data_IF_498970945676
#
_entry.id   IF_498970945676
#
_cell.length_a   1.000
_cell.length_b   1.000
_cell.length_c   1.000
_cell.angle_alpha   90.00
_cell.angle_beta   90.00
_cell.angle_gamma   90.00
#
_symmetry.space_group_name_H-M   'P 1'
#
loop_
_entity.id
_entity.type
_entity.pdbx_description
1 polymer ?
#
# COMPACT_ATOMS: atom_id res chain seq x y z
N UNK A 1 -7.02 10.87 -27.57
CA UNK A 1 -5.87 11.26 -27.93
C UNK A 1 -5.23 11.83 -27.39
N UNK A 2 -4.42 11.04 -26.49
CA UNK A 2 -2.66 11.22 -26.65
C UNK A 2 -2.59 10.05 -25.79
N UNK A 3 -1.49 9.46 -26.17
CA UNK A 3 -0.51 8.12 -25.41
C UNK A 3 0.20 8.70 -24.56
N UNK A 4 0.17 9.56 -23.65
CA UNK A 4 1.44 9.56 -22.84
C UNK A 4 1.81 8.38 -21.73
N UNK A 5 2.43 7.35 -22.56
CA UNK A 5 3.27 6.50 -22.36
C UNK A 5 3.99 7.18 -21.17
N UNK A 6 4.08 7.14 -20.28
CA UNK A 6 5.15 6.82 -18.60
C UNK A 6 6.26 6.76 -19.55
N UNK A 7 7.42 6.99 -19.89
CA UNK A 7 8.29 6.97 -20.13
C UNK A 7 8.86 6.56 -18.75
N UNK A 8 9.01 5.59 -17.86
CA UNK A 8 10.11 4.96 -17.26
C UNK A 8 11.36 5.78 -17.64
N UNK A 9 11.72 6.90 -16.88
CA UNK A 9 13.49 7.37 -17.17
C UNK A 9 14.19 6.65 -17.05
N UNK A 10 14.35 5.14 -18.19
CA UNK A 10 15.59 4.13 -18.22
C UNK A 10 16.80 4.99 -17.76
N UNK A 11 17.34 5.25 -16.75
CA UNK A 11 18.65 6.14 -16.02
C UNK A 11 19.68 5.96 -17.67
N UNK A 12 19.66 6.34 -18.47
CA UNK A 12 20.78 5.75 -19.77
C UNK A 12 21.51 7.21 -19.46
N UNK A 13 23.01 6.71 -19.75
CA UNK A 13 24.14 7.85 -19.39
C UNK A 13 24.30 8.36 -20.57
N UNK A 14 25.09 9.26 -20.63
CA UNK A 14 25.02 10.08 -21.98
C UNK A 14 25.68 9.42 -23.26
N UNK A 15 25.85 7.95 -23.22
CA UNK A 15 26.42 6.96 -24.37
C UNK A 15 25.25 6.09 -24.46
N UNK A 16 23.78 6.51 -24.10
CA UNK A 16 22.99 5.66 -23.81
C UNK A 16 22.83 4.32 -23.15
N UNK A 17 23.62 4.09 -22.25
CA UNK A 17 24.11 2.85 -21.70
C UNK A 17 22.87 2.80 -20.24
N UNK A 18 22.56 1.48 -20.45
CA UNK A 18 21.28 1.40 -19.36
C UNK A 18 22.70 0.67 -18.39
N UNK A 19 22.64 1.04 -16.82
CA UNK A 19 23.08 0.46 -15.74
C UNK A 19 22.44 -0.23 -14.97
N UNK A 20 22.69 -1.27 -14.77
CA UNK A 20 21.83 -2.59 -13.90
C UNK A 20 22.29 -2.25 -12.55
N UNK A 21 21.58 -2.39 -11.40
CA UNK A 21 22.01 -2.65 -10.19
C UNK A 21 21.44 -4.27 -9.85
N UNK A 22 21.53 -4.69 -8.79
CA UNK A 22 21.57 -6.43 -8.31
C UNK A 22 21.94 -6.25 -6.90
N UNK A 23 20.61 -6.89 -6.16
CA UNK A 23 20.69 -7.35 -4.97
C UNK A 23 20.33 -8.15 -4.30
N UNK A 24 20.16 -9.10 -3.69
CA UNK A 24 19.57 -10.22 -3.18
C UNK A 24 18.52 -9.97 -2.26
N UNK A 25 17.38 -11.10 -2.13
CA UNK A 25 16.32 -11.11 -1.14
C UNK A 25 16.38 -12.11 -0.86
N UNK A 26 15.67 -12.25 0.43
CA UNK A 26 15.47 -14.03 1.33
C UNK A 26 14.46 -15.20 0.07
N UNK A 27 14.49 -14.18 -0.99
CA UNK A 27 13.48 -15.34 -1.84
C UNK A 27 14.15 -15.11 -3.25
N UNK A 28 15.30 -14.64 -3.72
CA UNK A 28 15.58 -14.80 -4.98
C UNK A 28 16.29 -13.27 -5.11
N UNK A 29 17.23 -13.18 -6.04
CA UNK A 29 17.88 -12.43 -6.26
C UNK A 29 16.95 -11.40 -7.80
N UNK A 30 17.16 -10.01 -6.98
CA UNK A 30 16.07 -9.10 -8.07
C UNK A 30 17.11 -8.44 -9.23
N UNK A 31 17.35 -8.16 -10.27
CA UNK A 31 18.17 -6.69 -11.13
C UNK A 31 17.02 -5.49 -11.28
N UNK A 32 17.81 -4.10 -10.28
CA UNK A 32 17.00 -3.52 -10.88
C UNK A 32 17.62 -2.31 -12.12
N UNK A 33 17.42 -0.97 -12.05
CA UNK A 33 18.16 0.00 -12.85
C UNK A 33 18.55 1.08 -11.96
N UNK A 34 20.14 1.15 -12.14
CA UNK A 34 20.59 3.41 -12.03
C UNK A 34 19.95 4.15 -12.99
N UNK A 35 19.47 5.21 -11.74
CA UNK A 35 18.76 6.42 -12.63
C UNK A 35 19.61 7.87 -12.19
N UNK A 36 20.73 7.90 -13.58
CA UNK A 36 21.85 8.94 -12.76
C UNK A 36 23.21 7.49 -12.94
N UNK A 37 24.45 8.39 -12.28
CA UNK A 37 25.37 7.82 -12.44
C UNK A 37 25.59 7.00 -10.87
N UNK A 38 26.07 5.59 -11.19
CA UNK A 38 25.97 5.12 -9.94
C UNK A 38 27.12 5.57 -8.64
N UNK A 39 26.45 5.63 -7.32
CA UNK A 39 27.69 6.29 -6.69
C UNK A 39 27.69 8.19 -7.09
N UNK A 40 27.45 8.70 -8.01
CA UNK A 40 27.53 10.13 -7.75
C UNK A 40 26.02 10.85 -7.45
N UNK A 41 25.22 10.08 -6.44
CA UNK A 41 23.83 11.18 -6.13
C UNK A 41 22.62 9.91 -7.23
N UNK A 42 23.52 8.94 -7.96
CA UNK A 42 22.44 8.69 -8.40
C UNK A 42 21.71 7.17 -7.72
N UNK A 43 20.17 7.31 -7.91
CA UNK A 43 19.22 6.44 -7.26
C UNK A 43 19.48 5.11 -8.01
N UNK A 44 19.33 4.01 -7.35
CA UNK A 44 18.94 2.52 -8.08
C UNK A 44 17.25 2.23 -7.88
N UNK A 45 16.29 1.88 -9.08
CA UNK A 45 15.35 1.84 -8.73
C UNK A 45 15.19 0.00 -9.06
N UNK A 46 14.35 -0.59 -7.99
CA UNK A 46 13.73 -2.09 -8.16
C UNK A 46 12.29 -1.93 -7.93
N UNK A 47 11.69 -2.15 -8.87
CA UNK A 47 9.89 -2.05 -8.82
C UNK A 47 9.39 -3.50 -8.84
N UNK A 48 8.20 -3.34 -8.15
CA UNK A 48 7.58 -4.49 -8.55
C UNK A 48 7.78 -6.44 -7.91
N UNK A 49 8.41 -6.13 -6.82
CA UNK A 49 9.22 -6.71 -6.12
C UNK A 49 8.09 -7.41 -5.70
N UNK A 50 7.59 -8.74 -5.32
CA UNK A 50 6.55 -9.40 -5.21
C UNK A 50 7.12 -9.78 -3.19
N UNK A 51 6.36 -9.51 -2.84
CA UNK A 51 6.24 -9.81 -1.21
C UNK A 51 5.41 -10.73 -0.67
N UNK A 52 4.07 -10.74 -1.15
CA UNK A 52 3.18 -12.05 -0.96
C UNK A 52 3.05 -12.92 -2.71
N UNK A 53 2.59 -13.57 -2.48
CA UNK A 53 1.76 -14.75 -3.73
C UNK A 53 0.64 -13.92 -4.38
N UNK A 54 0.36 -13.91 -5.58
CA UNK A 54 -1.03 -13.37 -5.87
C UNK A 54 -2.34 -13.78 -5.64
N UNK A 55 -3.11 -12.73 -5.24
CA UNK A 55 -4.20 -12.43 -4.11
C UNK A 55 -5.62 -13.34 -5.15
N UNK A 56 -5.35 -14.05 -5.60
CA UNK A 56 -6.22 -14.52 -6.74
C UNK A 56 -6.64 -16.02 -6.41
N UNK A 57 -7.85 -16.82 -7.46
CA UNK A 57 -8.34 -18.17 -7.26
C UNK A 57 -8.39 -18.63 -5.70
N UNK A 58 -7.74 -19.69 -5.23
CA UNK A 58 -8.04 -20.01 -3.66
C UNK A 58 -7.30 -18.66 -2.88
N UNK A 59 -6.50 -18.04 -3.09
CA UNK A 59 -5.43 -16.65 -2.16
C UNK A 59 -7.04 -15.28 -2.56
N UNK A 60 -7.62 -15.51 -3.37
CA UNK A 60 -8.46 -13.95 -3.48
C UNK A 60 -8.74 -13.67 -1.94
N UNK A 61 -9.52 -14.03 -1.19
CA UNK A 61 -10.22 -13.46 0.06
C UNK A 61 -9.18 -14.00 1.15
N UNK A 62 -8.27 -14.94 1.02
CA UNK A 62 -7.44 -15.26 2.11
C UNK A 62 -6.70 -14.14 2.83
N UNK A 63 -5.95 -14.44 3.97
CA UNK A 63 -4.53 -14.09 4.45
C UNK A 63 -3.60 -13.58 3.40
N UNK A 64 -2.69 -12.48 3.58
CA UNK A 64 -1.83 -12.66 2.27
C UNK A 64 -0.68 -13.75 2.79
N UNK A 65 -0.22 -14.30 1.43
CA UNK A 65 1.23 -16.07 1.54
C UNK A 65 2.22 -15.35 0.94
N UNK A 66 3.59 -15.34 1.60
CA UNK A 66 4.78 -14.70 1.60
C UNK A 66 4.98 -14.61 -0.01
N UNK A 67 5.66 -14.67 -0.69
CA UNK A 67 5.86 -14.91 -1.98
C UNK A 67 7.01 -15.70 -2.27
N UNK A 68 6.69 -16.86 -3.66
CA UNK A 68 7.32 -17.85 -3.24
C UNK A 68 8.90 -18.02 -3.81
N UNK A 69 10.10 -18.57 -3.41
CA UNK A 69 11.21 -18.62 -3.36
C UNK A 69 11.69 -18.67 -5.12
N UNK A 70 12.83 -18.17 -5.72
CA UNK A 70 12.75 -17.90 -7.33
C UNK A 70 14.18 -18.34 -7.69
N UNK A 71 14.81 -18.75 -8.47
CA UNK A 71 16.20 -19.36 -9.01
C UNK A 71 16.19 -18.31 -10.39
N UNK A 72 17.83 -17.69 -10.18
CA UNK A 72 18.27 -16.94 -10.84
C UNK A 72 17.84 -15.40 -10.36
N UNK A 73 18.27 -14.20 -11.56
CA UNK A 73 17.70 -13.02 -11.47
C UNK A 73 16.44 -12.56 -11.98
N UNK A 74 15.81 -11.82 -11.19
CA UNK A 74 14.13 -11.93 -11.45
C UNK A 74 14.68 -10.43 -11.84
N UNK A 75 13.62 -9.69 -12.80
CA UNK A 75 14.10 -8.27 -13.75
C UNK A 75 12.53 -7.51 -12.90
N UNK A 76 12.93 -6.50 -12.15
CA UNK A 76 12.46 -5.19 -11.44
C UNK A 76 12.63 -4.15 -11.72
N UNK A 77 12.81 -3.86 -13.60
CA UNK A 77 12.84 -3.05 -13.85
C UNK A 77 11.48 -2.03 -14.17
N UNK A 78 10.44 -2.66 -14.17
CA UNK A 78 8.82 -1.96 -14.32
C UNK A 78 7.91 -2.11 -13.09
N UNK A 79 7.14 -1.34 -13.17
CA UNK A 79 6.12 -1.25 -12.07
C UNK A 79 5.56 -2.92 -11.94
N UNK A 80 5.11 -3.39 -11.37
CA UNK A 80 4.68 -4.33 -10.77
C UNK A 80 2.71 -4.28 -10.74
N UNK A 81 1.90 -5.14 -11.19
CA UNK A 81 0.62 -4.83 -11.01
C UNK A 81 -0.15 -4.60 -9.62
N UNK A 82 -0.90 -3.65 -10.24
CA UNK A 82 -1.57 -2.69 -9.34
C UNK A 82 -3.07 -3.40 -8.32
N UNK A 83 -3.49 -2.80 -7.30
CA UNK A 83 -4.59 -2.90 -7.03
C UNK A 83 -5.78 -2.02 -7.21
N UNK A 84 -5.25 -1.22 -8.17
CA UNK A 84 -6.03 0.06 -8.71
C UNK A 84 -6.42 -0.72 -9.97
N UNK A 85 -7.91 -0.27 -10.55
CA UNK A 85 -8.02 -0.78 -11.43
C UNK A 85 -8.66 0.17 -12.29
N UNK A 86 -8.07 0.18 -13.62
CA UNK A 86 -9.32 1.20 -14.52
C UNK A 86 -8.58 2.68 -14.53
N UNK A 87 -8.91 3.51 -14.89
CA UNK A 87 -8.24 4.97 -14.94
C UNK A 87 -9.47 5.54 -14.26
N UNK A 88 -8.45 6.06 -13.38
CA UNK A 88 -9.56 7.10 -11.87
C UNK A 88 -10.21 8.33 -12.34
N UNK A 89 -9.55 8.73 -13.89
CA UNK A 89 -9.92 10.01 -14.43
C UNK A 89 -8.76 10.93 -13.82
N UNK A 90 -9.12 12.19 -13.71
CA UNK A 90 -8.42 12.99 -13.13
C UNK A 90 -8.65 13.18 -11.86
N UNK A 91 -7.22 12.82 -10.90
CA UNK A 91 -6.81 12.67 -9.72
C UNK A 91 -5.83 13.77 -9.36
N UNK A 92 -6.00 14.65 -8.25
CA UNK A 92 -4.77 15.41 -7.47
C UNK A 92 -3.48 14.87 -7.76
N UNK A 93 -3.27 13.23 -7.48
CA UNK A 93 -2.55 12.07 -7.50
C UNK A 93 -2.40 11.70 -8.24
N UNK A 94 -1.32 10.96 -9.33
CA UNK A 94 -1.65 10.61 -10.09
C UNK A 94 -1.71 8.89 -9.77
N UNK A 95 -2.83 7.68 -10.25
CA UNK A 95 -2.90 6.50 -9.90
C UNK A 95 -2.64 5.52 -10.75
N UNK A 96 -1.83 5.23 -11.46
CA UNK A 96 -1.71 4.77 -12.49
C UNK A 96 -2.38 3.44 -12.48
N UNK A 97 -2.70 2.39 -13.35
CA UNK A 97 -3.37 0.94 -12.92
C UNK A 97 -2.11 0.41 -13.98
N UNK A 98 -1.86 -0.53 -13.55
CA UNK A 98 -0.82 -1.94 -14.02
C UNK A 98 -1.48 -2.87 -14.18
N UNK A 99 -1.73 -3.76 -15.09
CA UNK A 99 -2.68 -4.97 -15.24
C UNK A 99 -2.00 -6.12 -14.74
N UNK A 100 -2.34 -7.41 -13.81
CA UNK A 100 -1.40 -8.28 -13.70
C UNK A 100 -2.62 -8.53 -12.46
N UNK A 101 -2.28 -9.64 -12.32
CA UNK A 101 -2.56 -10.71 -10.59
C UNK A 101 -1.54 -10.58 -9.73
N UNK A 102 -0.21 -10.70 -9.51
CA UNK A 102 0.33 -10.17 -9.05
C UNK A 102 0.39 -8.85 -8.39
N UNK A 103 -0.26 -8.36 -7.92
CA UNK A 103 -0.87 -6.94 -7.51
C UNK A 103 0.24 -6.99 -5.68
N UNK A 104 0.42 -7.42 -4.95
CA UNK A 104 0.97 -6.90 -3.90
C UNK A 104 2.52 -7.58 -4.00
N UNK A 105 3.30 -6.01 -4.23
CA UNK A 105 4.60 -6.16 -4.89
C UNK A 105 4.82 -4.45 -3.93
N UNK A 106 6.47 -4.72 -3.56
CA UNK A 106 6.97 -3.32 -3.63
C UNK A 106 8.01 -2.61 -4.54
N UNK A 107 8.26 -1.44 -4.24
CA UNK A 107 8.95 -0.59 -5.12
C UNK A 107 10.11 -0.76 -3.65
N UNK A 108 11.46 -0.50 -3.78
CA UNK A 108 12.90 0.37 -3.76
C UNK A 108 13.49 0.84 -4.30
N UNK A 109 13.87 2.05 -3.71
CA UNK A 109 14.58 3.30 -4.53
C UNK A 109 16.03 3.48 -3.21
N UNK A 110 17.11 3.37 -3.77
CA UNK A 110 17.93 3.11 -3.11
C UNK A 110 19.29 3.98 -3.96
N UNK A 111 20.12 4.88 -2.88
CA UNK A 111 21.42 5.19 -3.52
C UNK A 111 22.63 3.95 -3.35
N UNK A 112 22.44 2.97 -2.78
CA UNK A 112 23.65 2.20 -2.52
C UNK A 112 23.24 0.56 -2.10
N UNK A 113 22.52 0.33 -3.21
CA UNK A 113 22.37 -1.24 -3.33
C UNK A 113 23.69 -2.22 -2.86
N UNK A 114 23.38 -3.37 -2.46
CA UNK A 114 24.24 -4.52 -1.71
C UNK A 114 24.98 -3.73 -1.27
N UNK A 115 25.14 -2.83 -0.44
CA UNK A 115 25.90 -2.35 0.42
C UNK A 115 25.58 -2.40 2.09
N UNK A 116 27.03 -2.73 2.84
CA UNK A 116 26.59 -2.61 4.20
C UNK A 116 26.28 -0.85 4.85
N UNK A 117 25.77 -0.13 3.81
CA UNK A 117 25.68 1.70 4.21
C UNK A 117 24.58 2.03 5.33
N UNK A 118 24.15 1.26 5.64
CA UNK A 118 23.06 1.00 7.30
C UNK A 118 21.91 2.39 6.90
N UNK A 119 21.31 2.87 5.47
CA UNK A 119 20.93 4.23 5.56
C UNK A 119 19.45 4.02 6.46
N UNK A 120 18.11 5.19 7.05
CA UNK A 120 17.88 5.29 7.25
C UNK A 120 16.89 4.92 6.22
N UNK A 121 15.19 4.51 6.67
CA UNK A 121 14.06 3.60 5.61
C UNK A 121 13.23 4.79 5.40
N UNK A 122 12.52 4.95 4.72
CA UNK A 122 11.22 5.04 4.59
C UNK A 122 9.91 4.54 3.60
N UNK A 123 8.85 3.72 4.62
CA UNK A 123 8.27 3.22 4.01
C UNK A 123 7.12 3.95 3.49
N UNK A 124 6.79 4.23 2.33
CA UNK A 124 5.61 4.80 2.22
C UNK A 124 3.96 3.95 1.47
N UNK A 125 3.26 4.21 2.82
CA UNK A 125 1.92 3.72 2.43
C UNK A 125 0.82 5.00 1.52
N UNK A 126 0.40 4.47 0.11
CA UNK A 126 -0.25 5.45 -0.51
C UNK A 126 -2.02 4.91 0.38
N UNK A 127 -2.46 6.35 -0.42
CA UNK A 127 -3.64 6.96 -0.07
C UNK A 127 -4.77 6.63 -0.76
N UNK A 128 -5.78 7.00 -1.17
CA UNK A 128 -7.07 6.93 -1.87
C UNK A 128 -8.44 6.02 -1.07
N UNK A 129 -8.36 6.83 -0.36
CA UNK A 129 -9.74 6.50 0.66
C UNK A 129 -9.95 4.78 1.40
N UNK A 130 -8.85 3.90 0.91
CA UNK A 130 -8.69 2.60 0.96
C UNK A 130 -9.60 1.72 -0.13
N UNK A 131 -10.10 2.06 -0.87
CA UNK A 131 -10.71 1.98 -2.60
C UNK A 131 -9.99 1.91 -3.83
N UNK A 132 -8.77 3.17 -3.42
CA UNK A 132 -8.36 3.83 -4.90
C UNK A 132 -6.84 3.61 -4.35
N UNK A 133 -5.82 4.48 -5.51
CA UNK A 133 -4.23 4.42 -5.14
C UNK A 133 -3.76 3.53 -5.66
N UNK A 134 -2.39 4.04 -5.76
CA UNK A 134 -0.98 3.29 -6.81
C UNK A 134 0.34 3.09 -6.18
N UNK A 135 0.73 2.15 -5.73
CA UNK A 135 1.84 2.75 -5.21
C UNK A 135 3.21 2.64 -6.87
N UNK A 136 2.50 2.74 -8.13
CA UNK A 136 3.31 3.11 -9.13
C UNK A 136 3.19 4.59 -9.40
N UNK A 137 2.57 5.19 -8.16
CA UNK A 137 2.64 7.05 -8.64
C UNK A 137 4.21 7.74 -8.77
N UNK A 138 3.85 8.17 -10.02
CA UNK A 138 5.65 9.17 -9.93
C UNK A 138 5.43 10.14 -8.92
N UNK A 139 4.86 10.38 -8.02
CA UNK A 139 4.83 11.30 -6.47
C UNK A 139 5.50 10.80 -5.74
N UNK A 140 5.81 9.19 -5.48
CA UNK A 140 6.15 8.33 -4.90
C UNK A 140 7.52 7.93 -4.85
N UNK A 141 8.12 8.40 -6.21
CA UNK A 141 9.32 8.33 -6.53
C UNK A 141 10.42 8.18 -5.34
N UNK A 142 11.47 7.81 -4.97
CA UNK A 142 12.24 8.00 -4.11
C UNK A 142 13.19 8.64 -4.26
N UNK A 143 13.85 9.24 -5.57
CA UNK A 143 14.73 9.70 -5.77
C UNK A 143 15.72 10.73 -5.36
N UNK A 144 14.51 11.70 -4.83
CA UNK A 144 15.22 13.15 -3.97
C UNK A 144 15.42 12.63 -2.23
N UNK A 145 14.70 11.56 -1.65
CA UNK A 145 15.42 11.07 -0.45
C UNK A 145 16.46 9.64 -0.45
N UNK A 146 16.55 9.57 -1.88
CA UNK A 146 17.87 8.82 -2.13
C UNK A 146 18.81 10.20 -2.43
N UNK A 147 18.73 10.95 -2.94
CA UNK A 147 20.10 11.92 -3.20
C UNK A 147 20.40 12.67 -1.16
N UNK A 148 19.22 12.46 -0.41
CA UNK A 148 19.64 12.72 0.88
C UNK A 148 19.88 11.67 1.92
N UNK A 149 20.04 10.78 1.24
CA UNK A 149 20.70 9.34 2.19
C UNK A 149 19.45 8.30 2.74
N UNK A 150 18.61 8.63 2.07
CA UNK A 150 17.25 7.96 2.39
C UNK A 150 17.21 6.66 1.43
N UNK A 151 16.47 5.53 2.12
CA UNK A 151 16.21 4.12 1.41
C UNK A 151 14.73 4.35 1.51
N UNK A 152 14.03 4.39 0.05
CA UNK A 152 12.39 4.42 0.04
C UNK A 152 12.00 3.38 -0.01
N UNK A 153 10.82 2.91 0.36
CA UNK A 153 10.20 1.59 -0.17
C UNK A 153 8.57 2.37 -0.21
N UNK A 154 8.04 1.86 -1.40
CA UNK A 154 6.61 2.49 -1.42
C UNK A 154 5.57 0.45 -1.46
N UNK A 155 4.78 0.77 -0.95
CA UNK A 155 4.10 -0.93 -0.86
C UNK A 155 2.74 -0.71 -1.47
N UNK A 156 2.47 -1.74 -2.10
CA UNK A 156 0.68 -2.06 -2.53
C UNK A 156 0.02 -3.04 -1.32
N UNK A 157 -1.31 -2.78 -1.25
CA UNK A 157 -2.02 -3.20 -0.92
C UNK A 157 -3.44 -3.55 -1.22
N UNK A 158 -4.40 -4.68 -0.83
CA UNK A 158 -5.31 -4.63 -1.69
C UNK A 158 -6.55 -3.68 -0.93
N UNK A 159 -7.24 -3.41 -2.17
CA UNK A 159 -7.94 -2.05 -2.39
C UNK A 159 -9.75 -2.62 -2.07
N UNK A 160 -10.40 -1.69 -1.24
CA UNK A 160 -11.90 -1.61 -1.70
C UNK A 160 -12.70 -3.05 -0.71
N UNK A 161 -13.21 -4.25 -1.57
CA UNK A 161 -13.89 -5.11 -1.03
C UNK A 161 -12.83 -6.12 -0.77
N UNK A 162 -12.03 -5.86 -1.53
CA UNK A 162 -10.82 -7.40 -1.36
C UNK A 162 -10.18 -7.30 -0.58
N UNK A 163 -9.60 -5.56 -0.72
CA UNK A 163 -8.81 -5.54 1.03
C UNK A 163 -9.52 -5.69 2.33
N UNK A 164 -10.65 -4.97 2.19
CA UNK A 164 -11.56 -4.29 3.73
C UNK A 164 -13.09 -4.81 3.65
N UNK A 165 -13.20 -5.46 2.63
CA UNK A 165 -14.73 -5.99 2.57
C UNK A 165 -15.13 -6.61 3.75
N UNK A 166 -16.13 -7.06 4.68
CA UNK A 166 -16.55 -8.53 5.15
C UNK A 166 -16.71 -9.38 4.47
N UNK A 167 -16.77 -10.64 4.99
CA UNK A 167 -16.97 -12.02 3.99
C UNK A 167 -16.98 -12.96 5.54
N UNK A 168 -18.17 -13.60 5.87
CA UNK A 168 -18.30 -14.56 6.85
C UNK A 168 -17.73 -15.23 7.03
N UNK A 169 -16.80 -16.52 6.22
CA UNK A 169 -15.92 -17.31 6.08
C UNK A 169 -14.43 -16.76 5.91
N UNK A 170 -14.21 -15.83 5.34
CA UNK A 170 -12.69 -15.00 5.27
C UNK A 170 -12.52 -14.12 6.42
N UNK A 171 -10.85 -13.85 6.86
CA UNK A 171 -10.40 -13.11 7.03
C UNK A 171 -10.77 -11.99 7.31
N UNK A 172 -10.95 -10.46 8.17
CA UNK A 172 -11.19 -9.04 8.25
C UNK A 172 -9.59 -8.38 7.99
N UNK A 173 -9.95 -7.22 7.67
CA UNK A 173 -8.79 -6.56 7.31
C UNK A 173 -7.36 -6.93 6.43
N UNK A 174 -7.88 -7.54 5.49
CA UNK A 174 -6.69 -8.27 4.55
C UNK A 174 -6.11 -7.13 3.99
N UNK A 175 -6.30 -6.36 3.70
CA UNK A 175 -5.35 -5.27 3.37
C UNK A 175 -4.82 -4.50 4.67
N UNK A 176 -4.84 -4.38 5.78
CA UNK A 176 -3.75 -4.15 6.75
C UNK A 176 -3.03 -5.43 7.12
N UNK A 177 -3.51 -6.68 6.73
CA UNK A 177 -2.61 -7.60 6.94
C UNK A 177 -1.77 -7.76 5.77
N UNK A 178 -1.64 -7.06 3.96
CA UNK A 178 -0.70 -6.83 3.70
C UNK A 178 -0.03 -5.95 3.52
N UNK A 179 -0.29 -4.91 4.20
CA UNK A 179 0.81 -3.91 5.32
C UNK A 179 1.77 -4.48 5.77
N UNK A 180 0.76 -5.62 7.28
CA UNK A 180 2.00 -6.24 8.31
C UNK A 180 2.89 -7.51 7.23
N UNK A 181 2.65 -7.54 6.20
CA UNK A 181 3.76 -8.59 5.44
C UNK A 181 4.74 -7.80 4.63
N UNK A 182 4.05 -6.77 3.97
CA UNK A 182 4.98 -6.20 3.15
C UNK A 182 6.48 -5.71 4.42
N UNK A 183 5.86 -4.63 5.72
CA UNK A 183 6.53 -4.16 6.34
C UNK A 183 7.59 -5.85 7.08
N UNK A 184 6.93 -6.64 7.37
CA UNK A 184 8.09 -8.20 7.16
C UNK A 184 8.93 -7.97 5.73
N UNK A 185 8.21 -8.22 5.23
CA UNK A 185 9.51 -7.96 4.18
C UNK A 185 10.42 -7.08 3.98
N UNK A 186 9.81 -6.05 3.95
CA UNK A 186 11.19 -4.48 4.34
C UNK A 186 11.86 -5.17 5.66
N UNK A 187 11.76 -5.51 6.92
CA UNK A 187 12.35 -6.04 7.61
C UNK A 187 13.79 -7.22 7.21
N UNK A 188 13.03 -7.99 6.82
CA UNK A 188 13.80 -9.28 6.18
C UNK A 188 15.28 -8.50 5.40
N UNK A 189 14.67 -7.85 4.14
CA UNK A 189 15.36 -7.42 3.26
C UNK A 189 16.16 -6.05 3.04
N UNK A 190 15.69 -4.97 3.51
CA UNK A 190 15.86 -4.05 3.00
C UNK A 190 17.66 -3.84 3.63
N UNK A 191 18.09 -4.59 4.51
CA UNK A 191 19.26 -4.54 4.60
C UNK A 191 20.48 -4.96 3.13
N UNK A 192 19.69 -5.72 2.01
CA UNK A 192 20.29 -5.64 1.18
C UNK A 192 20.25 -4.69 -0.24
N UNK A 193 19.38 -3.55 -0.01
CA UNK A 193 19.52 -2.79 -0.29
C UNK A 193 20.04 -1.16 0.49
N UNK A 194 20.60 -1.69 1.17
CA UNK A 194 21.83 -1.09 1.83
C UNK A 194 21.13 0.36 2.95
N UNK A 195 20.22 -0.37 3.28
CA UNK A 195 18.68 0.28 4.25
C UNK A 195 19.17 -0.64 6.10
N UNK A 196 19.19 0.22 6.74
CA UNK A 196 18.81 -0.40 8.12
C UNK A 196 17.16 -0.40 8.55
N UNK A 197 17.34 -2.22 8.75
CA UNK A 197 15.90 -2.32 9.55
C UNK A 197 15.38 -1.70 10.78
N UNK A 198 16.90 -1.28 11.55
CA UNK A 198 16.54 -0.72 12.78
C UNK A 198 16.10 0.55 12.80
N UNK A 199 15.79 1.37 11.52
CA UNK A 199 15.80 2.47 11.31
C UNK A 199 14.73 2.93 9.96
N UNK A 200 13.66 2.84 10.60
CA UNK A 200 12.33 2.28 9.71
C UNK A 200 11.44 3.65 10.03
N UNK A 201 10.98 4.39 8.47
CA UNK A 201 9.79 5.03 9.28
C UNK A 201 9.03 4.88 8.58
N UNK A 202 7.81 4.46 9.27
CA UNK A 202 6.29 4.49 7.80
C UNK A 202 5.33 5.62 7.93
N UNK A 203 5.26 6.01 6.65
CA UNK A 203 4.60 7.25 6.27
C UNK A 203 3.55 6.94 5.28
N UNK A 204 2.49 7.82 5.30
CA UNK A 204 1.92 8.14 4.81
C UNK A 204 0.75 9.39 4.25
N UNK A 205 -0.33 9.72 3.90
CA UNK A 205 -1.16 10.72 3.43
C UNK A 205 -2.33 9.79 3.34
N UNK A 206 -3.55 11.10 4.08
CA UNK A 206 -4.68 10.71 4.17
C UNK A 206 -5.27 8.60 4.54
N UNK A 207 -5.40 8.12 3.37
CA UNK A 207 -6.11 6.80 3.56
C UNK A 207 -4.81 6.19 4.29
N UNK A 208 -3.24 6.68 3.47
CA UNK A 208 -2.11 6.09 3.91
C UNK A 208 -2.23 6.50 5.53
N UNK A 209 -2.25 7.85 5.83
CA UNK A 209 -2.17 8.33 6.99
C UNK A 209 -2.52 7.60 8.19
N UNK A 210 -4.01 7.61 7.59
CA UNK A 210 -4.70 6.62 8.44
C UNK A 210 -3.86 4.79 8.98
N UNK A 211 -3.29 4.28 7.53
CA UNK A 211 -2.61 3.23 7.95
C UNK A 211 -1.82 2.95 9.01
N UNK A 212 -1.06 4.39 8.68
CA UNK A 212 0.45 4.40 9.94
C UNK A 212 0.19 4.45 10.99
N UNK A 213 -1.54 5.25 11.25
CA UNK A 213 -1.84 4.74 12.67
C UNK A 213 -2.24 3.95 13.33
N UNK A 214 -3.05 3.50 12.52
CA UNK A 214 -3.14 1.78 12.59
C UNK A 214 -2.39 0.98 12.91
N UNK A 215 -1.57 1.25 11.89
CA UNK A 215 -0.21 0.07 12.61
C UNK A 215 0.65 0.43 13.95
N UNK A 216 0.68 2.37 14.25
CA UNK A 216 1.20 2.32 15.63
C UNK A 216 0.05 2.11 16.27
N UNK A 217 -0.80 1.87 16.61
CA UNK A 217 -1.92 1.17 17.25
C UNK A 217 -2.19 -0.31 17.40
N UNK A 218 -1.26 -1.09 16.95
CA UNK A 218 -1.26 -2.83 16.69
C UNK A 218 0.08 -3.54 17.80
N UNK A 219 -0.24 -4.25 18.62
CA UNK A 219 0.59 -4.63 18.99
C UNK A 219 1.64 -5.08 18.14
N UNK A 220 1.09 -6.26 17.29
CA UNK A 220 1.56 -7.00 16.28
C UNK A 220 2.86 -6.10 15.28
N UNK A 221 2.47 -4.58 15.37
CA UNK A 221 3.19 -4.32 14.50
C UNK A 221 4.65 -4.11 14.91
N UNK A 222 4.28 -3.65 15.91
CA UNK A 222 5.96 -2.58 16.77
C UNK A 222 6.76 -3.30 16.46
N UNK A 223 7.14 -4.03 16.41
CA UNK A 223 9.01 -4.60 15.71
C UNK A 223 9.11 -4.26 14.51
N UNK A 224 8.32 -3.93 13.25
CA UNK A 224 8.51 -3.62 11.79
C UNK A 224 8.52 -2.21 11.70
N UNK A 225 8.97 -1.39 13.03
CA UNK A 225 9.12 -0.49 12.28
C UNK A 225 9.48 0.96 13.67
N UNK A 226 9.87 1.98 13.46
CA UNK A 226 10.87 2.30 14.57
C UNK A 226 10.02 4.09 14.79
N UNK A 227 9.68 4.76 13.81
CA UNK A 227 9.29 6.02 13.55
C UNK A 227 7.54 6.33 12.69
N UNK A 228 7.05 7.23 12.95
CA UNK A 228 5.62 6.98 12.49
C UNK A 228 5.51 8.91 11.33
N UNK A 229 5.00 9.18 10.52
CA UNK A 229 4.76 10.27 9.31
C UNK A 229 3.35 9.77 9.50
N UNK A 230 2.27 10.88 9.77
CA UNK A 230 1.07 10.40 9.35
C UNK A 230 0.69 12.40 8.82
N UNK A 231 0.33 12.15 7.51
CA UNK A 231 0.03 13.12 6.67
C UNK A 231 -1.80 13.45 6.21
N UNK A 232 -2.26 14.28 6.97
CA UNK A 232 -3.51 14.16 7.37
C UNK A 232 -4.46 12.96 7.48
N UNK A 233 -4.48 12.32 8.31
CA UNK A 233 -4.64 11.11 8.43
C UNK A 233 -5.87 10.69 8.28
N UNK A 234 -6.54 10.46 7.58
CA UNK A 234 -8.21 9.56 7.37
C UNK A 234 -8.26 8.09 8.73
N UNK A 235 -8.37 8.30 9.68
CA UNK A 235 -8.94 7.31 10.76
C UNK A 235 -9.93 6.71 10.19
N UNK A 236 -10.43 5.27 10.25
CA UNK A 236 -11.59 4.80 9.57
C UNK A 236 -12.43 3.97 11.50
N UNK A 237 -11.68 3.07 11.58
CA UNK A 237 -12.02 2.22 12.73
C UNK A 237 -13.39 1.88 12.80
N UNK A 238 -13.50 0.76 11.76
CA UNK A 238 -14.84 0.59 11.21
C UNK A 238 -15.83 -0.21 11.75
N UNK A 239 -16.63 0.03 12.64
CA UNK A 239 -17.62 -0.78 13.58
C UNK A 239 -17.88 -1.96 12.61
N UNK A 240 -17.72 -3.32 13.05
CA UNK A 240 -17.86 -4.69 12.30
C UNK A 240 -19.32 -5.16 12.03
N UNK A 241 -20.27 -4.66 12.98
CA UNK A 241 -21.67 -4.77 12.03
C UNK A 241 -21.98 -3.33 10.78
N UNK A 242 -20.96 -2.47 11.15
CA UNK A 242 -21.00 -1.86 9.60
C UNK A 242 -20.67 -2.41 8.48
N UNK A 243 -19.43 -3.49 8.77
CA UNK A 243 -18.76 -3.67 8.14
C UNK A 243 -19.20 -4.77 7.40
N UNK A 244 -20.34 -5.81 8.39
CA UNK A 244 -20.89 -6.64 8.05
C UNK A 244 -22.14 -6.46 6.99
N UNK A 245 -22.92 -5.01 7.46
CA UNK A 245 -24.07 -4.73 6.78
C UNK A 245 -23.92 -4.38 5.21
N UNK A 246 -22.68 -3.95 5.28
CA UNK A 246 -21.84 -3.51 3.66
C UNK A 246 -21.61 -4.64 2.99
N UNK A 247 -21.11 -5.89 3.10
CA UNK A 247 -20.15 -7.03 3.04
C UNK A 247 -21.19 -8.02 2.18
N UNK A 248 -22.91 -8.16 3.33
CA UNK A 248 -24.14 -8.45 2.77
C UNK A 248 -24.56 -7.54 2.09
N UNK A 249 -24.59 -6.26 1.83
CA UNK A 249 -25.61 -5.45 0.82
C UNK A 249 -24.43 -5.92 -0.44
N UNK A 250 -23.61 -5.82 -0.88
CA UNK A 250 -22.56 -6.34 -1.80
C UNK A 250 -22.80 -7.73 -2.09
N UNK A 251 -22.79 -8.71 -1.49
CA UNK A 251 -23.37 -9.94 -1.99
C UNK A 251 -24.78 -10.34 -2.56
N UNK A 252 -25.51 -9.03 -1.92
CA UNK A 252 -26.99 -9.50 -2.13
C UNK A 252 -27.05 -9.05 -3.41
N UNK A 253 -26.44 -7.93 -3.76
CA UNK A 253 -26.63 -6.76 -5.34
C UNK A 253 -25.63 -8.21 -5.97
N UNK A 254 -25.06 -8.80 -6.10
CA UNK A 254 -24.43 -9.48 -6.48
C UNK A 254 -25.03 -11.02 -6.99
N UNK A 255 -26.10 -11.22 -5.90
CA UNK A 255 -27.20 -12.29 -6.04
C UNK A 255 -26.48 -14.06 -5.36
N UNK A 256 -25.21 -13.56 -4.63
CA UNK A 256 -24.31 -14.32 -3.86
C UNK A 256 -24.47 -14.50 -2.40
N UNK A 257 -23.93 -16.20 -1.90
CA UNK A 257 -23.78 -16.16 -0.43
C UNK A 257 -22.96 -15.12 -0.06
N UNK A 258 -22.50 -14.76 0.34
CA UNK A 258 -21.61 -13.80 1.49
C UNK A 258 -20.61 -14.34 1.99
N UNK A 259 -20.08 -15.84 1.15
CA UNK A 259 -19.15 -16.17 1.90
C UNK A 259 -17.57 -16.14 0.72
N UNK A 260 -16.80 -16.91 1.08
CA UNK A 260 -15.37 -17.02 0.37
C UNK A 260 -16.08 -17.95 -0.92
N UNK A 261 -17.01 -18.74 -1.26
CA UNK A 261 -17.22 -19.42 -2.03
C UNK A 261 -18.22 -19.08 -3.13
N UNK A 262 -19.07 -18.14 -2.49
CA UNK A 262 -20.12 -17.59 -3.07
C UNK A 262 -19.71 -16.16 -4.04
N UNK A 263 -18.82 -15.54 -3.31
CA UNK A 263 -17.62 -14.35 -3.87
C UNK A 263 -16.88 -14.69 -4.82
N UNK A 264 -16.21 -15.75 -4.83
CA UNK A 264 -15.21 -16.27 -5.80
C UNK A 264 -15.81 -16.63 -6.93
N UNK A 265 -17.26 -16.75 -7.22
CA UNK A 265 -17.69 -16.77 -8.41
C UNK A 265 -18.14 -15.44 -9.71
N UNK A 266 -17.90 -14.65 -8.46
CA UNK A 266 -17.89 -13.30 -9.21
C UNK A 266 -16.85 -12.78 -9.86
N UNK A 267 -16.51 -12.20 -11.32
CA UNK A 267 -15.39 -11.36 -11.61
C UNK A 267 -15.44 -10.11 -10.87
N UNK A 268 -14.16 -9.62 -10.71
CA UNK A 268 -13.18 -8.23 -10.39
C UNK A 268 -14.52 -7.67 -10.92
N UNK A 269 -14.50 -7.09 -12.23
CA UNK A 269 -15.23 -6.31 -12.57
C UNK A 269 -16.50 -5.61 -11.84
N UNK A 270 -17.38 -6.91 -12.03
CA UNK A 270 -18.74 -7.53 -11.86
C UNK A 270 -18.69 -6.77 -10.00
N UNK A 271 -17.97 -6.89 -9.26
CA UNK A 271 -17.71 -6.87 -7.91
C UNK A 271 -17.31 -5.58 -7.74
N UNK A 272 -16.16 -4.97 -8.45
CA UNK A 272 -15.97 -3.19 -8.16
C UNK A 272 -17.32 -2.52 -8.76
N UNK A 273 -18.11 -2.77 -9.69
CA UNK A 273 -19.25 -2.38 -10.25
C UNK A 273 -20.32 -2.06 -8.88
N UNK A 274 -20.48 -3.42 -8.56
CA UNK A 274 -21.67 -3.11 -7.25
C UNK A 274 -20.80 -2.35 -6.33
N UNK A 275 -19.41 -2.64 -6.07
CA UNK A 275 -18.86 -1.98 -4.88
C UNK A 275 -19.26 -0.55 -5.25
N UNK A 276 -18.84 0.20 -6.27
CA UNK A 276 -19.38 1.16 -6.55
C UNK A 276 -20.57 2.23 -6.50
N UNK A 277 -21.69 0.91 -7.29
CA UNK A 277 -22.63 1.53 -6.73
C UNK A 277 -23.60 1.47 -5.81
N UNK A 278 -23.02 0.78 -4.50
CA UNK A 278 -23.16 1.12 -3.15
C UNK A 278 -22.92 1.98 -2.26
N UNK A 279 -21.39 2.89 -2.94
CA UNK A 279 -20.77 3.35 -1.93
C UNK A 279 -20.46 5.17 -2.53
N UNK A 280 -21.36 4.92 -3.93
CA UNK A 280 -21.08 6.75 -4.66
C UNK A 280 -22.06 7.53 -3.54
N UNK A 281 -21.23 8.29 -3.81
CA UNK A 281 -21.91 9.90 -3.16
C UNK A 281 -22.52 10.46 -4.23
N UNK A 282 -23.75 10.22 -4.29
CA UNK A 282 -24.51 10.52 -5.65
C UNK A 282 -25.48 11.40 -4.92
N UNK A 283 -25.90 11.38 -3.81
CA UNK A 283 -27.22 12.14 -2.73
C UNK A 283 -26.56 12.80 -1.74
N UNK A 284 -27.58 14.01 -1.10
CA UNK A 284 -27.26 14.55 -0.11
C UNK A 284 -27.17 13.56 1.55
N UNK A 285 -27.77 12.41 1.03
CA UNK A 285 -28.42 11.37 1.92
C UNK A 285 -27.14 10.80 2.19
N UNK A 286 -26.26 10.24 1.04
CA UNK A 286 -24.96 9.30 1.05
C UNK A 286 -23.84 10.66 1.68
N UNK A 287 -23.95 11.78 1.24
CA UNK A 287 -22.87 12.67 1.74
C UNK A 287 -22.82 12.74 2.95
N UNK A 288 -24.00 12.52 3.57
CA UNK A 288 -24.14 13.14 5.11
C UNK A 288 -23.75 11.40 6.08
N UNK A 289 -23.96 10.64 5.45
CA UNK A 289 -23.38 9.09 5.56
C UNK A 289 -22.02 9.30 5.71
N UNK A 290 -21.54 9.15 4.82
CA UNK A 290 -19.92 9.32 4.13
C UNK A 290 -19.27 10.43 5.96
N UNK A 291 -19.97 11.71 5.49
CA UNK A 291 -19.74 12.78 6.69
C UNK A 291 -19.74 12.62 7.90
N UNK A 292 -20.70 11.75 8.81
CA UNK A 292 -21.21 11.27 9.61
C UNK A 292 -20.19 9.73 10.41
N UNK A 293 -20.49 8.88 9.46
CA UNK A 293 -19.67 7.71 9.49
C UNK A 293 -18.29 7.23 8.98
N UNK A 294 -17.44 7.71 8.19
CA UNK A 294 -16.37 7.88 7.81
C UNK A 294 -16.57 7.19 6.22
N UNK A 295 -15.54 6.88 6.01
CA UNK A 295 -15.21 5.88 4.48
C UNK A 295 -15.93 4.59 4.80
N UNK A 296 -16.23 4.10 3.71
CA UNK A 296 -16.92 2.87 3.61
C UNK A 296 -16.36 1.90 3.49
N UNK A 297 -14.28 1.57 3.01
CA UNK A 297 -13.63 0.53 3.25
C UNK A 297 -12.82 1.30 4.40
N UNK A 298 -12.08 0.37 4.68
CA UNK A 298 -10.75 0.82 5.86
C UNK A 298 -10.40 -0.32 6.79
N UNK A 299 -9.78 0.24 7.59
CA UNK A 299 -9.74 -0.67 9.31
C UNK A 299 -10.82 -1.02 9.90
N UNK A 300 -11.33 -2.29 10.13
CA UNK A 300 -12.36 -2.35 10.89
C UNK A 300 -11.93 -2.93 12.38
N UNK A 301 -12.70 -3.16 13.31
CA UNK A 301 -12.54 -3.44 14.48
C UNK A 301 -13.07 -4.60 14.59
N UNK A 302 -12.25 -5.72 14.32
CA UNK A 302 -12.48 -7.45 14.40
C UNK A 302 -12.32 -8.19 15.47
N UNK A 303 -11.86 -7.67 16.27
CA UNK A 303 -11.89 -8.27 17.40
C UNK A 303 -10.43 -9.07 18.01
N UNK A 304 -9.83 -9.37 17.04
CA UNK A 304 -8.55 -10.52 16.25
C UNK A 304 -7.40 -9.38 16.58
N UNK A 305 -7.44 -8.91 15.22
CA UNK A 305 -6.34 -8.14 14.58
C UNK A 305 -6.30 -6.77 15.25
N UNK A 306 -7.50 -6.06 14.72
CA UNK A 306 -7.73 -4.60 15.22
C UNK A 306 -8.37 -4.88 16.88
N UNK A 307 -8.67 -5.04 17.99
CA UNK A 307 -8.89 -4.78 19.19
C UNK A 307 -9.98 -3.84 19.49
N UNK A 308 -9.88 -2.67 19.20
CA UNK A 308 -10.25 -1.34 20.04
C UNK A 308 -9.96 0.05 18.94
N UNK A 309 -10.84 0.85 18.69
CA UNK A 309 -10.42 2.25 17.80
C UNK A 309 -8.99 2.21 18.11
N UNK A 310 -8.57 3.32 16.89
CA UNK A 310 -6.83 3.64 16.98
C UNK A 310 -6.26 4.47 18.01
N UNK A 311 -7.19 5.59 18.05
CA UNK A 311 -7.09 6.43 19.04
C UNK A 311 -6.91 6.30 20.61
N UNK A 312 -7.83 5.00 20.62
CA UNK A 312 -8.34 4.26 22.32
C UNK A 312 -6.92 3.75 22.41
N UNK A 313 -6.49 3.14 21.24
CA UNK A 313 -5.27 2.12 21.43
C UNK A 313 -4.17 3.13 22.02
N UNK A 314 -3.59 3.81 21.20
CA UNK A 314 -2.46 5.11 21.24
C UNK A 314 -2.98 5.95 22.54
N UNK A 315 -3.94 6.26 23.01
CA UNK A 315 -4.60 6.43 23.89
C UNK A 315 -4.20 5.61 25.46
N UNK A 316 -4.02 4.54 25.42
CA UNK A 316 -3.69 3.30 25.95
C UNK A 316 -2.18 3.26 26.00
N UNK A 317 -1.66 4.09 25.42
CA UNK A 317 -0.06 3.45 25.50
C UNK A 317 1.20 2.87 24.61
N UNK A 318 -0.09 2.75 23.51
CA UNK A 318 0.47 1.43 22.43
C UNK A 318 1.09 1.99 21.35
N UNK A 319 2.38 1.70 21.12
CA UNK A 319 3.41 2.80 20.65
C UNK A 319 4.21 4.38 20.83
N UNK A 320 3.86 4.48 22.21
CA UNK A 320 4.41 5.75 22.87
C UNK A 320 5.50 5.63 23.36
N UNK A 321 6.59 4.99 22.48
CA UNK A 321 7.92 5.05 22.70
C UNK A 321 8.36 5.11 21.13
N UNK A 322 7.74 5.41 20.42
CA UNK A 322 8.15 5.60 19.21
C UNK A 322 7.52 7.29 18.44
N UNK A 323 9.27 8.24 18.18
CA UNK A 323 8.77 9.19 17.61
C UNK A 323 7.35 9.31 16.62
N UNK A 324 6.27 10.08 16.90
CA UNK A 324 5.38 10.64 15.46
C UNK A 324 5.38 11.92 15.28
N UNK A 325 5.09 12.12 14.13
CA UNK A 325 5.13 13.32 13.37
C UNK A 325 3.63 13.33 12.47
N UNK A 326 2.50 14.44 13.13
CA UNK A 326 1.14 14.37 12.35
C UNK A 326 1.13 15.72 11.91
N UNK A 327 0.70 15.86 10.73
CA UNK A 327 0.36 17.08 9.77
C UNK A 327 -0.77 17.10 9.27
N UNK A 328 -1.29 18.66 9.14
CA UNK A 328 -2.78 17.87 8.63
C UNK A 328 -2.78 19.46 7.43
N UNK A 329 -3.21 19.82 6.21
CA UNK A 329 -3.34 20.70 5.42
C UNK A 329 -4.39 21.42 6.19
N UNK A 330 -4.08 23.33 6.25
CA UNK A 330 -5.17 23.70 6.87
C UNK A 330 -6.08 24.31 5.63
N UNK A 331 -7.51 23.70 5.65
CA UNK A 331 -8.22 24.74 4.65
C UNK A 331 -8.47 25.74 5.46
N UNK A 332 -8.03 26.39 4.75
CA UNK A 332 -8.17 28.45 4.17
C UNK A 332 -9.45 28.58 3.84
N UNK A 333 -10.70 28.62 4.90
CA UNK A 333 -11.65 29.12 4.52
C UNK A 333 -11.84 30.38 3.69
N UNK A 334 -11.30 30.55 2.40
CA UNK A 334 -11.73 31.55 1.90
C UNK A 334 -12.88 32.07 1.68
N UNK A 335 -13.46 32.85 3.08
CA UNK A 335 -14.96 34.07 2.90
C UNK A 335 -14.43 34.81 2.02
N UNK A 336 -15.56 34.13 0.65
CA UNK A 336 -16.08 34.79 -0.25
C UNK A 336 -17.00 35.59 0.16
#
# INVERSE_FOLDING_TARGET
MTDAAMANSTGTDDTGTIHHAEADTVTGRVRGCWRGEPGAGGSAAFLGIPFAQPPVGDLRFAAPVPAEPWAGVRDALDYGATAQRGDPGVTLIPEPSVPGEATLNVNVFTPAPGTDAALPVLVWIHGGGYFAGSPASPWYDGRSFNRDGVVTVTISYRLGFDGFGWIEDAPSNRGVRDWLLALQWVHDNIAYFGGDPSQVTIAGQSAGGGAVLTLLAMPAAQHLFHRVWAMSAATTDIAVDRSEALGRAIAGGLGVAPTRAGLSTVTEERLLEEQQALTEVNSLGAARELLTHGLHFGPSIDGELITRPTIDAIAAGVGADKPLVVGAAETTNSRC
#
